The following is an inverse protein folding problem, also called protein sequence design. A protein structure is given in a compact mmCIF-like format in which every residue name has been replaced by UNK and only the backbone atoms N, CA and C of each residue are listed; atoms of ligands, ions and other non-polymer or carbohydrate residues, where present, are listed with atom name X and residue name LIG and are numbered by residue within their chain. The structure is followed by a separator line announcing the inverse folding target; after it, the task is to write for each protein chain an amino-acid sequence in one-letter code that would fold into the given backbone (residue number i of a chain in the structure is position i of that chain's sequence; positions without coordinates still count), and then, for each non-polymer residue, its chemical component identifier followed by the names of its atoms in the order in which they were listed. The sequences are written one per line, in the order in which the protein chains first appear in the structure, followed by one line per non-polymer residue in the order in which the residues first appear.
data_IF_006712296561
#
_entry.id   IF_006712296561
#
_cell.length_a   1.000
_cell.length_b   1.000
_cell.length_c   1.000
_cell.angle_alpha   90.00
_cell.angle_beta   90.00
_cell.angle_gamma   90.00
#
_symmetry.space_group_name_H-M   'P 1'
#
loop_
_entity.id
_entity.type
_entity.pdbx_description
1 polymer ?
#
# COMPACT_ATOMS: atom_id res chain seq x y z
N UNK A 1 6.70 2.58 9.75
CA UNK A 1 5.62 3.24 8.90
C UNK A 1 5.84 4.76 8.49
N UNK A 2 6.18 5.28 9.72
CA UNK A 2 6.93 7.24 9.55
C UNK A 2 7.62 6.82 8.44
N UNK A 3 8.96 5.90 8.51
CA UNK A 3 9.96 6.36 7.76
C UNK A 3 9.29 6.03 6.08
N UNK A 4 8.86 5.22 5.78
CA UNK A 4 8.35 5.07 4.38
C UNK A 4 7.39 6.27 3.74
N UNK A 5 6.94 6.77 4.75
CA UNK A 5 5.80 8.30 4.55
C UNK A 5 6.73 9.48 4.49
N UNK A 6 7.89 9.57 5.00
CA UNK A 6 9.01 10.59 4.76
C UNK A 6 9.86 10.36 3.97
N UNK A 7 9.93 9.38 3.34
CA UNK A 7 11.09 9.19 2.22
C UNK A 7 10.14 9.38 0.90
N UNK A 8 9.25 9.20 1.10
CA UNK A 8 7.81 8.87 -0.22
C UNK A 8 7.36 10.55 0.38
N UNK A 9 7.73 11.49 0.90
CA UNK A 9 7.04 12.65 1.23
C UNK A 9 5.37 13.14 0.83
N UNK A 10 5.01 12.06 1.96
CA UNK A 10 3.75 12.05 2.38
C UNK A 10 3.07 13.29 3.09
N UNK A 11 2.04 13.83 2.76
CA UNK A 11 2.23 14.73 3.68
C UNK A 11 1.27 14.41 4.89
N UNK A 12 1.47 15.04 5.87
CA UNK A 12 0.94 14.33 7.40
C UNK A 12 -0.62 14.69 7.73
N UNK A 13 -1.44 15.42 6.43
CA UNK A 13 -3.16 14.85 7.18
C UNK A 13 -3.37 13.95 6.71
N UNK A 14 -2.69 13.49 5.36
CA UNK A 14 -3.51 12.18 4.65
C UNK A 14 -2.48 10.77 5.13
N UNK A 15 -1.78 11.27 5.44
CA UNK A 15 -0.95 9.33 5.89
C UNK A 15 -1.80 8.49 7.02
N UNK A 16 -2.92 9.15 7.42
CA UNK A 16 -3.66 8.81 8.59
C UNK A 16 -4.55 8.02 7.81
N UNK A 17 -4.93 8.62 6.34
CA UNK A 17 -6.07 8.01 5.32
C UNK A 17 -5.57 6.81 4.60
N UNK A 18 -4.49 7.04 4.49
CA UNK A 18 -3.60 5.96 3.95
C UNK A 18 -4.14 4.63 3.64
N UNK A 19 -4.61 3.90 2.73
CA UNK A 19 -4.96 2.45 2.86
C UNK A 19 -3.32 1.58 2.97
N UNK A 20 -3.53 0.52 3.95
CA UNK A 20 -2.65 -0.29 4.17
C UNK A 20 -3.08 -1.96 4.07
N UNK A 21 -2.37 -2.61 3.42
CA UNK A 21 -2.79 -3.73 3.03
C UNK A 21 -1.78 -5.22 3.98
N UNK A 22 -2.28 -5.85 4.99
CA UNK A 22 -1.36 -6.50 5.60
C UNK A 22 -1.78 -8.13 5.42
N UNK A 23 -0.77 -8.71 6.21
CA UNK A 23 -1.36 -9.96 6.26
C UNK A 23 -0.75 -10.55 7.95
N UNK A 24 -0.54 -11.75 7.98
CA UNK A 24 -0.20 -11.89 9.51
C UNK A 24 1.60 -11.96 9.56
N UNK A 25 2.49 -11.74 8.31
CA UNK A 25 3.70 -11.41 8.00
C UNK A 25 4.23 -9.89 7.97
N UNK A 26 3.11 -9.36 7.96
CA UNK A 26 3.04 -7.85 8.30
C UNK A 26 2.77 -7.02 6.79
N UNK A 27 3.22 -5.97 6.96
CA UNK A 27 3.04 -4.96 5.10
C UNK A 27 3.12 -5.49 4.06
N UNK A 28 2.12 -5.81 3.33
CA UNK A 28 2.18 -5.77 1.54
C UNK A 28 2.68 -4.64 1.09
N UNK A 29 1.67 -3.72 1.26
CA UNK A 29 1.36 -2.62 0.32
C UNK A 29 0.96 -1.26 1.45
N UNK A 30 1.67 -0.10 0.84
CA UNK A 30 1.25 0.79 1.54
C UNK A 30 0.53 2.19 0.70
N UNK A 31 -0.73 1.87 0.23
CA UNK A 31 -1.51 2.76 -0.37
C UNK A 31 -0.93 2.20 -2.03
N UNK A 32 -1.10 3.59 -2.52
CA UNK A 32 -0.02 3.72 -4.16
C UNK A 32 1.11 3.64 -4.30
N UNK A 33 2.23 3.99 -2.82
CA UNK A 33 3.18 4.59 -2.65
C UNK A 33 4.10 3.53 -2.63
N UNK A 34 4.38 2.14 -1.82
CA UNK A 34 5.00 1.43 -1.79
C UNK A 34 5.15 -0.24 -1.52
N UNK A 35 5.11 -1.20 -2.20
CA UNK A 35 4.76 -2.65 -2.02
C UNK A 35 5.96 -3.22 -1.61
N UNK A 36 5.83 -4.47 -0.69
CA UNK A 36 6.68 -5.50 -0.26
C UNK A 36 7.42 -5.57 -1.22
N UNK A 37 8.63 -6.45 -1.69
CA UNK A 37 9.41 -7.31 -2.00
C UNK A 37 7.86 -8.72 -2.64
N UNK A 38 7.64 -9.65 -1.25
CA UNK A 38 6.40 -10.24 -1.09
C UNK A 38 5.00 -10.39 -1.68
N UNK A 39 4.59 -8.94 -1.88
CA UNK A 39 3.64 -8.43 -2.54
C UNK A 39 3.85 -8.21 -4.05
N UNK A 40 4.87 -8.52 -4.69
CA UNK A 40 4.81 -8.14 -6.06
C UNK A 40 4.27 -9.44 -6.59
N UNK A 41 3.40 -9.31 -7.57
CA UNK A 41 2.68 -10.01 -8.45
C UNK A 41 4.17 -10.58 -9.72
N UNK A 42 4.31 -11.79 -9.97
CA UNK A 42 4.93 -12.66 -10.94
C UNK A 42 4.36 -13.31 -11.34
N UNK A 43 5.41 -13.69 -12.96
CA UNK A 43 4.36 -14.55 -14.01
C UNK A 43 3.56 -16.20 -13.51
N UNK A 44 2.28 -15.74 -13.87
CA UNK A 44 1.52 -17.23 -13.92
C UNK A 44 0.96 -17.42 -12.40
N UNK A 45 1.22 -16.63 -11.53
CA UNK A 45 0.73 -16.73 -9.88
C UNK A 45 -0.53 -16.37 -10.06
N UNK A 46 -2.06 -16.88 -9.43
CA UNK A 46 -3.38 -16.60 -8.85
C UNK A 46 -3.28 -15.94 -8.05
N UNK A 47 -3.91 -14.40 -8.27
CA UNK A 47 -3.24 -13.22 -7.33
C UNK A 47 -5.14 -12.62 -7.44
N UNK A 48 -4.87 -11.99 -5.75
CA UNK A 48 -6.25 -10.95 -5.57
C UNK A 48 -5.90 -9.65 -6.20
N UNK A 49 -6.89 -8.97 -6.68
CA UNK A 49 -7.21 -7.55 -7.70
C UNK A 49 -7.28 -6.82 -6.02
N UNK A 50 -6.96 -6.12 -5.43
CA UNK A 50 -7.16 -5.20 -4.56
C UNK A 50 -7.25 -3.72 -5.74
N UNK A 51 -8.39 -3.15 -5.84
CA UNK A 51 -8.54 -1.47 -6.41
C UNK A 51 -9.02 -0.71 -5.64
N UNK A 52 -8.09 0.51 -5.23
CA UNK A 52 -8.45 1.76 -4.58
C UNK A 52 -9.31 2.81 -5.73
N UNK A 53 -10.27 3.30 -4.98
CA UNK A 53 -10.89 4.05 -5.72
C UNK A 53 -11.26 5.53 -5.23
N UNK A 54 -11.02 6.36 -5.26
CA UNK A 54 -11.79 7.64 -4.74
C UNK A 54 -13.17 7.71 -4.96
N UNK A 55 -14.09 8.09 -3.90
CA UNK A 55 -15.76 7.65 -4.44
C UNK A 55 -15.47 9.76 -4.25
N UNK A 56 -16.10 9.84 -5.41
CA UNK A 56 -16.57 11.47 -5.14
C UNK A 56 -17.76 11.58 -4.11
N UNK A 57 -17.68 12.22 -3.08
CA UNK A 57 -18.38 12.76 -1.89
C UNK A 57 -19.75 13.61 -2.50
#
# INVERSE_FOLDING_TARGET
LQDIFVDEKVPRPIRRMMPIIEDSKGILVVGNIKRAERGRVRNNEECLLIKVEEKDA
#
